data_IF_419738852434
#
_entry.id   IF_419738852434
#
_cell.length_a   1.000
_cell.length_b   1.000
_cell.length_c   1.000
_cell.angle_alpha   90.00
_cell.angle_beta   90.00
_cell.angle_gamma   90.00
#
_symmetry.space_group_name_H-M   'P 1'
#
loop_
_entity.id
_entity.type
_entity.pdbx_description
1 polymer ?
#
# COMPACT_ATOMS: atom_id res chain seq x y z
N UNK A 1 3.47 4.14 -19.02
CA UNK A 1 4.25 5.58 -18.98
C UNK A 1 4.15 5.80 -17.44
N UNK A 2 4.79 5.53 -16.31
CA UNK A 2 4.67 5.60 -14.68
C UNK A 2 6.37 5.28 -14.38
N UNK A 3 7.27 5.61 -14.66
CA UNK A 3 8.72 5.09 -14.42
C UNK A 3 9.27 6.45 -13.32
N UNK A 4 8.94 7.55 -13.03
CA UNK A 4 9.25 8.63 -12.65
C UNK A 4 8.50 8.82 -11.52
N UNK A 5 7.72 8.52 -10.65
CA UNK A 5 7.11 8.85 -9.49
C UNK A 5 7.53 8.47 -8.14
N UNK A 6 8.72 7.30 -8.05
CA UNK A 6 9.56 6.57 -7.26
C UNK A 6 10.50 7.17 -6.24
N UNK A 7 10.20 8.71 -6.09
CA UNK A 7 11.36 9.26 -4.99
C UNK A 7 10.79 9.97 -4.20
N UNK A 8 11.06 9.84 -2.50
CA UNK A 8 10.57 10.49 -1.20
C UNK A 8 9.52 10.00 -0.76
N UNK A 9 9.24 9.27 -0.16
CA UNK A 9 8.21 9.19 1.10
C UNK A 9 9.27 7.95 2.02
N UNK A 10 9.89 8.05 2.92
CA UNK A 10 10.19 7.07 4.37
C UNK A 10 9.11 7.64 5.18
N UNK A 11 8.57 6.82 6.14
CA UNK A 11 7.79 7.01 7.18
C UNK A 11 7.11 5.09 7.51
N UNK A 12 6.68 4.56 8.17
CA UNK A 12 6.29 3.20 8.54
C UNK A 12 5.25 3.63 9.59
N UNK A 13 4.66 2.52 9.89
CA UNK A 13 3.23 2.25 9.78
C UNK A 13 2.19 2.82 9.29
N UNK A 14 1.06 1.86 8.36
CA UNK A 14 -0.06 2.07 7.71
C UNK A 14 -0.30 3.03 7.04
N UNK A 15 0.10 2.88 5.24
CA UNK A 15 -0.66 2.78 4.23
C UNK A 15 0.41 2.06 3.45
N UNK A 16 -0.30 1.22 2.47
CA UNK A 16 0.49 0.67 1.56
C UNK A 16 -0.01 1.16 0.45
N UNK A 17 0.78 2.32 -0.44
CA UNK A 17 0.66 2.21 -1.84
C UNK A 17 0.75 0.89 -2.42
N UNK A 18 0.15 0.73 -3.06
CA UNK A 18 0.40 -0.42 -4.06
C UNK A 18 -0.08 -0.17 -5.46
N UNK A 19 0.70 -0.30 -6.32
CA UNK A 19 1.04 0.32 -7.62
C UNK A 19 1.12 -0.97 -8.12
N UNK A 20 -0.31 -1.50 -9.27
CA UNK A 20 -0.33 -2.50 -10.22
C UNK A 20 0.24 -2.38 -11.52
N UNK A 21 1.65 -2.80 -11.53
CA UNK A 21 2.20 -2.73 -12.67
C UNK A 21 1.59 -4.04 -13.51
N UNK A 22 0.43 -4.09 -14.20
CA UNK A 22 0.12 -5.27 -14.99
C UNK A 22 0.26 -5.25 -16.30
N UNK A 23 1.53 -6.35 -15.89
CA UNK A 23 2.56 -7.48 -16.81
C UNK A 23 1.16 -8.11 -17.66
N UNK A 24 0.68 -7.93 -19.11
CA UNK A 24 -0.26 -8.70 -19.54
C UNK A 24 0.07 -10.12 -19.88
N UNK A 25 -1.16 -10.98 -19.08
CA UNK A 25 -0.15 -13.01 -19.21
C UNK A 25 -1.84 -13.45 -19.66
N UNK A 26 -1.92 -14.10 -20.82
CA UNK A 26 -3.10 -14.65 -21.49
C UNK A 26 -4.15 -15.35 -20.30
N UNK A 27 -4.43 -15.42 -19.16
CA UNK A 27 -5.04 -16.56 -18.25
C UNK A 27 -5.85 -15.95 -17.62
N UNK A 28 -6.32 -14.35 -17.65
CA UNK A 28 -7.29 -14.09 -16.97
C UNK A 28 -6.99 -13.92 -15.12
N UNK A 29 -6.07 -14.40 -14.83
CA UNK A 29 -5.16 -14.50 -13.30
C UNK A 29 -4.23 -13.17 -13.62
N UNK A 30 -4.63 -12.53 -12.90
CA UNK A 30 -3.50 -11.03 -12.66
C UNK A 30 -2.60 -11.91 -11.38
N UNK A 31 -1.64 -12.38 -11.23
CA UNK A 31 -0.69 -12.74 -10.01
C UNK A 31 0.62 -11.52 -10.02
N UNK A 32 0.14 -10.82 -9.10
CA UNK A 32 1.10 -9.37 -8.82
C UNK A 32 2.45 -9.52 -7.77
N UNK A 33 3.61 -10.02 -8.47
CA UNK A 33 4.88 -10.41 -7.56
C UNK A 33 5.02 -9.21 -6.81
N UNK A 34 5.33 -9.10 -5.79
CA UNK A 34 5.69 -8.08 -4.74
C UNK A 34 4.88 -6.77 -4.01
N UNK A 35 5.52 -7.01 -2.78
CA UNK A 35 5.18 -5.21 -1.99
C UNK A 35 6.49 -5.21 -2.13
N UNK A 36 6.92 -3.77 -2.46
CA UNK A 36 8.50 -3.18 -1.71
C UNK A 36 8.08 -2.45 -0.68
N UNK A 37 8.64 -3.44 -0.10
CA UNK A 37 9.28 -2.78 1.37
C UNK A 37 10.35 -2.57 1.53
N UNK A 38 10.32 -0.78 1.03
CA UNK A 38 11.68 -0.33 1.37
C UNK A 38 11.43 -0.12 3.16
N UNK A 39 12.43 -1.57 3.97
CA UNK A 39 12.63 -1.56 5.04
C UNK A 39 14.30 -1.31 4.65
N UNK A 40 15.07 -0.30 4.35
CA UNK A 40 16.16 -0.42 5.90
C UNK A 40 17.23 1.05 5.24
N UNK A 41 17.10 1.96 5.39
CA UNK A 41 17.88 3.10 5.38
C UNK A 41 19.30 2.57 6.21
N UNK A 42 20.23 1.61 6.46
CA UNK A 42 21.00 1.53 7.25
C UNK A 42 21.77 3.02 6.34
N UNK A 43 22.23 4.23 7.42
CA UNK A 43 22.65 5.53 6.84
C UNK A 43 24.30 4.63 6.54
N UNK A 44 24.77 4.93 5.30
CA UNK A 44 25.89 4.90 4.32
C UNK A 44 26.84 5.49 5.54
N UNK A 45 26.58 5.93 6.59
CA UNK A 45 27.99 6.90 7.56
C UNK A 45 28.61 6.11 8.17
N UNK A 46 27.83 4.78 8.85
CA UNK A 46 28.50 3.52 9.60
C UNK A 46 29.11 3.19 8.81
N UNK A 47 29.31 2.51 7.34
CA UNK A 47 30.31 1.87 6.76
C UNK A 47 31.28 3.14 6.35
N UNK A 48 31.43 4.02 6.51
CA UNK A 48 32.27 5.14 6.07
C UNK A 48 33.32 5.22 7.57
N UNK A 49 32.78 5.31 8.85
CA UNK A 49 33.54 5.18 9.77
C UNK A 49 34.66 3.90 10.02
N UNK A 50 34.12 2.90 9.60
CA UNK A 50 34.87 1.69 10.01
C UNK A 50 35.81 1.74 8.85
N UNK A 51 35.66 2.19 7.62
CA UNK A 51 36.68 2.30 6.49
C UNK A 51 37.96 3.16 7.01
N UNK A 52 37.74 4.31 7.67
CA UNK A 52 39.01 5.60 8.13
C UNK A 52 39.56 4.85 9.15
N UNK A 53 39.50 3.56 10.22
CA UNK A 53 40.25 3.56 11.07
C UNK A 53 41.62 2.40 10.90
N UNK A 54 41.91 2.10 9.60
CA UNK A 54 43.17 1.33 9.26
C UNK A 54 44.10 2.64 8.87
N UNK A 55 44.69 3.74 9.99
CA UNK A 55 45.78 4.12 9.34
C UNK A 55 46.32 4.70 10.72
N UNK A 56 46.79 3.54 11.94
CA UNK A 56 47.99 3.89 12.73
C UNK A 56 48.49 2.84 13.61
N UNK A 57 49.30 2.61 13.89
CA UNK A 57 50.36 1.83 14.93
C UNK A 57 50.07 0.55 15.41
N UNK A 58 51.31 -0.57 15.08
CA UNK A 58 51.91 -1.54 15.09
C UNK A 58 51.73 -1.56 17.20
N UNK A 59 51.47 -2.62 17.40
CA UNK A 59 51.61 -3.28 18.58
C UNK A 59 50.77 -4.41 18.88
N UNK A 60 51.77 -5.67 18.95
CA UNK A 60 51.22 -7.40 19.42
C UNK A 60 50.41 -7.32 19.74
N UNK A 61 49.40 -7.97 20.03
CA UNK A 61 48.48 -8.38 20.82
C UNK A 61 47.51 -9.82 19.96
N UNK A 62 47.90 -10.74 20.93
CA UNK A 62 46.86 -12.16 20.54
C UNK A 62 45.93 -12.37 19.21
N UNK A 63 46.13 -12.71 18.34
CA UNK A 63 45.16 -13.13 16.96
C UNK A 63 44.19 -13.76 17.52
N UNK A 64 44.33 -14.46 18.59
CA UNK A 64 43.14 -15.86 19.00
C UNK A 64 41.50 -14.95 19.27
N UNK A 65 41.93 -13.70 19.41
CA UNK A 65 40.80 -12.99 20.32
C UNK A 65 39.73 -12.82 19.71
N UNK A 66 40.59 -12.27 18.17
CA UNK A 66 39.50 -10.67 17.08
C UNK A 66 39.05 -11.99 16.58
N UNK A 67 39.29 -13.04 16.25
CA UNK A 67 38.97 -13.82 15.19
C UNK A 67 37.27 -14.55 15.50
N UNK A 68 37.39 -14.94 17.12
CA UNK A 68 35.90 -14.88 18.03
C UNK A 68 34.94 -14.05 17.73
N UNK A 69 35.77 -12.76 17.77
CA UNK A 69 34.65 -11.64 18.17
C UNK A 69 33.94 -11.17 16.71
N UNK A 70 34.88 -11.70 15.66
CA UNK A 70 34.29 -11.37 14.15
C UNK A 70 33.33 -12.38 13.83
N UNK A 71 33.80 -14.01 14.84
CA UNK A 71 32.93 -14.53 14.30
C UNK A 71 31.57 -14.20 14.89
N UNK A 72 31.50 -14.01 15.64
CA UNK A 72 30.40 -13.58 16.67
C UNK A 72 29.52 -12.43 16.25
N UNK A 73 30.15 -11.62 15.34
CA UNK A 73 29.44 -10.77 14.95
C UNK A 73 29.23 -11.03 13.70
N UNK A 74 29.64 -11.69 12.65
CA UNK A 74 29.14 -12.49 11.85
C UNK A 74 27.93 -13.44 12.08
N UNK A 75 27.77 -14.07 12.86
CA UNK A 75 26.56 -15.24 13.34
C UNK A 75 25.44 -14.02 13.91
N UNK A 76 25.59 -12.89 14.62
CA UNK A 76 25.01 -12.00 15.14
C UNK A 76 24.48 -11.16 13.45
N UNK A 77 24.75 -11.45 12.90
CA UNK A 77 24.67 -10.45 11.43
C UNK A 77 23.55 -11.26 10.63
N UNK A 78 24.37 -12.87 10.82
CA UNK A 78 23.28 -13.77 9.85
C UNK A 78 22.30 -14.07 10.36
N UNK A 79 21.85 -14.01 11.77
CA UNK A 79 20.69 -14.42 12.47
C UNK A 79 19.85 -13.02 12.37
N UNK A 80 20.43 -11.78 12.20
CA UNK A 80 19.48 -10.50 11.96
C UNK A 80 18.86 -10.60 10.49
N UNK A 81 19.75 -10.95 9.48
CA UNK A 81 19.17 -10.98 8.16
C UNK A 81 18.31 -12.49 8.06
N UNK A 82 18.13 -13.10 8.90
CA UNK A 82 17.26 -14.65 8.46
C UNK A 82 15.50 -14.16 8.78
N UNK A 83 15.15 -12.33 9.89
CA UNK A 83 13.85 -12.32 10.00
C UNK A 83 13.01 -11.00 8.64
N UNK A 84 13.69 -11.01 7.58
CA UNK A 84 13.37 -10.00 6.46
C UNK A 84 13.17 -10.99 5.04
N UNK A 85 12.26 -12.26 4.89
CA UNK A 85 10.88 -12.61 4.64
C UNK A 85 10.71 -11.47 4.05
N UNK A 86 10.51 -11.40 2.72
CA UNK A 86 9.46 -11.02 2.67
C UNK A 86 8.26 -12.10 1.96
N UNK A 87 7.19 -12.16 2.72
CA UNK A 87 6.05 -12.94 2.30
C UNK A 87 5.63 -12.15 0.86
N UNK A 88 5.80 -13.55 0.31
CA UNK A 88 5.08 -13.54 -1.08
C UNK A 88 3.64 -13.53 -1.26
N UNK A 89 3.33 -12.15 -0.62
CA UNK A 89 1.52 -11.78 -1.06
C UNK A 89 1.06 -12.22 -1.83
N UNK A 90 0.05 -12.61 -2.34
CA UNK A 90 -1.61 -12.48 -2.80
C UNK A 90 -2.00 -11.30 -2.70
N UNK A 91 -2.38 -10.80 -3.72
CA UNK A 91 -3.59 -9.94 -3.28
C UNK A 91 -4.37 -9.96 -4.66
N UNK A 92 -5.43 -9.25 -4.43
CA UNK A 92 -6.77 -9.74 -5.59
C UNK A 92 -7.91 -8.33 -6.17
N UNK A 93 -8.28 -8.39 -6.50
CA UNK A 93 -9.31 -7.62 -7.08
C UNK A 93 -10.60 -8.53 -6.61
N UNK A 94 -11.35 -7.32 -5.83
CA UNK A 94 -13.06 -8.02 -5.73
C UNK A 94 -13.79 -7.09 -6.05
N UNK A 95 -15.18 -7.50 -6.37
CA UNK A 95 -16.40 -6.52 -6.78
C UNK A 95 -16.80 -6.13 -7.88
N UNK A 96 -16.41 -6.97 -8.66
CA UNK A 96 -16.89 -6.59 -10.58
C UNK A 96 -17.45 -7.81 -11.38
N UNK A 97 -17.74 -8.78 -10.30
CA UNK A 97 -18.29 -9.98 -10.99
C UNK A 97 -19.53 -10.44 -10.28
N UNK A 98 -20.94 -10.72 -10.99
CA UNK A 98 -21.97 -11.77 -9.65
C UNK A 98 -21.92 -12.88 -9.65
N UNK A 99 -20.97 -13.30 -7.91
CA UNK A 99 -20.84 -14.43 -7.71
C UNK A 99 -19.64 -14.63 -7.32
N UNK A 100 -18.88 -13.21 -7.38
CA UNK A 100 -17.48 -13.47 -6.52
C UNK A 100 -17.16 -13.65 -4.80
N UNK A 101 -18.64 -14.49 -4.52
CA UNK A 101 -18.76 -14.74 -3.03
C UNK A 101 -18.80 -13.39 -2.64
N UNK A 102 -18.54 -13.51 -0.82
CA UNK A 102 -18.62 -12.54 0.23
C UNK A 102 -17.16 -12.49 0.51
N UNK A 103 -16.96 -11.29 0.72
CA UNK A 103 -15.35 -10.53 1.02
C UNK A 103 -15.18 -11.49 2.06
N UNK A 104 -15.63 -12.10 3.18
CA UNK A 104 -15.60 -12.69 4.26
C UNK A 104 -14.91 -13.95 3.79
N UNK A 105 -15.80 -14.62 2.89
CA UNK A 105 -15.48 -15.98 2.55
C UNK A 105 -14.12 -15.94 1.44
N UNK A 106 -13.97 -14.96 1.08
CA UNK A 106 -12.36 -14.59 0.40
C UNK A 106 -11.32 -14.44 1.18
N UNK A 107 -11.44 -13.89 2.71
CA UNK A 107 -10.78 -13.47 3.23
C UNK A 107 -10.49 -14.96 4.20
N UNK A 108 -11.52 -15.80 4.55
CA UNK A 108 -11.52 -17.00 5.17
C UNK A 108 -10.24 -17.96 4.05
N UNK A 109 -10.33 -17.94 3.21
CA UNK A 109 -9.92 -18.91 2.40
C UNK A 109 -7.62 -18.96 2.25
N UNK A 110 -8.02 -17.53 3.58
CA UNK A 110 -6.33 -17.67 3.66
C UNK A 110 -5.11 -17.31 2.39
N UNK A 111 -5.39 -16.86 1.39
CA UNK A 111 -4.84 -17.28 0.19
C UNK A 111 -3.98 -15.49 -0.39
N UNK A 112 -5.14 -14.37 0.62
CA UNK A 112 -4.33 -13.19 0.23
C UNK A 112 -4.25 -12.54 1.13
N UNK A 113 -2.80 -11.67 1.00
CA UNK A 113 -2.34 -10.63 2.05
C UNK A 113 -3.18 -9.44 1.64
N UNK A 114 -3.94 -8.68 0.48
CA UNK A 114 -4.73 -7.89 0.54
C UNK A 114 -5.31 -8.28 -0.79
N UNK A 115 -6.95 -7.46 -0.66
CA UNK A 115 -8.04 -7.39 -1.10
C UNK A 115 -8.34 -5.84 -1.83
N UNK A 116 -8.25 -5.36 -3.26
CA UNK A 116 -8.62 -4.25 -3.54
C UNK A 116 -10.30 -4.30 -4.22
N UNK A 117 -10.96 -3.60 -3.61
CA UNK A 117 -11.99 -3.01 -3.68
C UNK A 117 -12.61 -2.38 -5.15
N UNK A 118 -13.10 -3.05 -5.85
CA UNK A 118 -13.20 -2.81 -7.67
C UNK A 118 -14.43 -2.17 -7.90
N UNK A 119 -14.76 -1.14 -7.93
CA UNK A 119 -13.74 0.12 -8.01
C UNK A 119 -14.59 1.36 -8.02
N UNK A 120 -14.21 2.63 -6.97
CA UNK A 120 -14.55 4.34 -7.17
C UNK A 120 -14.17 4.21 -8.71
N UNK A 121 -14.66 4.49 -9.63
CA UNK A 121 -15.03 4.71 -11.53
C UNK A 121 -15.20 5.68 -11.82
N UNK A 122 -15.87 6.91 -10.75
CA UNK A 122 -16.33 8.43 -11.15
C UNK A 122 -15.53 8.86 -10.43
N UNK A 123 -14.86 10.03 -10.75
CA UNK A 123 -14.05 10.80 -9.62
C UNK A 123 -13.18 12.14 -10.40
N UNK A 124 -13.33 13.19 -9.46
CA UNK A 124 -12.26 14.01 -10.15
C UNK A 124 -12.81 15.10 -10.89
N UNK A 125 -12.47 16.12 -11.51
CA UNK A 125 -12.58 17.45 -12.70
C UNK A 125 -14.36 17.95 -12.26
N UNK A 126 -14.77 17.94 -10.99
CA UNK A 126 -15.98 18.31 -10.27
C UNK A 126 -17.19 17.23 -10.50
N UNK A 127 -17.35 16.25 -10.74
CA UNK A 127 -17.57 14.84 -10.59
C UNK A 127 -18.03 14.73 -9.25
N UNK A 128 -19.41 14.41 -9.02
CA UNK A 128 -19.87 13.51 -7.74
C UNK A 128 -18.97 11.98 -7.76
N UNK A 129 -18.28 11.30 -6.69
CA UNK A 129 -17.88 10.51 -7.03
C UNK A 129 -18.75 9.69 -6.43
N UNK A 130 -18.36 7.83 -7.74
CA UNK A 130 -19.18 6.97 -7.69
C UNK A 130 -18.59 5.76 -8.04
N UNK A 131 -19.07 4.97 -7.15
CA UNK A 131 -18.74 3.47 -6.78
C UNK A 131 -19.59 2.27 -7.47
N UNK A 132 -18.40 1.34 -8.10
CA UNK A 132 -19.45 0.15 -8.22
C UNK A 132 -19.16 -0.71 -8.22
N UNK A 133 -19.41 -1.81 -7.39
CA UNK A 133 -19.23 -3.17 -7.09
C UNK A 133 -20.45 -4.15 -7.72
N UNK A 134 -20.82 -3.86 -8.50
CA UNK A 134 -21.76 -5.01 -9.26
C UNK A 134 -22.48 -5.20 -8.55
N UNK A 135 -22.64 -6.47 -8.41
CA UNK A 135 -24.42 -7.33 -7.96
C UNK A 135 -23.85 -6.90 -6.76
N UNK A 136 -22.81 -6.81 -5.86
CA UNK A 136 -23.10 -6.42 -4.29
C UNK A 136 -23.48 -5.45 -4.01
N UNK A 137 -23.20 -4.56 -4.35
CA UNK A 137 -23.75 -2.98 -3.58
C UNK A 137 -23.56 -2.19 -4.96
N UNK A 138 -24.58 -1.15 -4.53
CA UNK A 138 -24.43 0.37 -6.02
C UNK A 138 -24.94 1.56 -5.22
N UNK A 139 -24.50 2.88 -5.51
CA UNK A 139 -24.37 4.20 -4.59
C UNK A 139 -25.71 4.19 -4.01
N UNK A 140 -27.03 3.89 -4.90
CA UNK A 140 -27.96 4.44 -4.14
C UNK A 140 -28.59 3.78 -2.88
N UNK A 141 -28.03 2.17 -2.79
CA UNK A 141 -28.19 1.49 -1.71
C UNK A 141 -26.93 1.33 -0.78
N UNK A 142 -26.29 2.56 -0.45
CA UNK A 142 -25.32 1.98 0.81
C UNK A 142 -24.57 1.35 0.41
N UNK A 143 -23.31 0.54 1.05
CA UNK A 143 -22.68 -0.69 0.75
C UNK A 143 -22.53 -1.35 2.24
N UNK A 144 -23.16 -0.72 3.56
CA UNK A 144 -22.73 -0.40 4.55
C UNK A 144 -22.93 -2.38 5.05
N UNK A 145 -23.02 -3.54 4.58
CA UNK A 145 -22.70 -4.55 4.77
C UNK A 145 -21.45 -5.21 4.41
N UNK A 146 -20.68 -4.23 3.64
CA UNK A 146 -18.92 -4.37 3.45
C UNK A 146 -18.44 -4.39 4.71
N UNK A 147 -18.35 -3.16 5.72
CA UNK A 147 -18.14 -2.98 7.34
C UNK A 147 -17.78 -3.96 7.99
N UNK A 148 -18.65 -4.65 8.08
CA UNK A 148 -18.40 -6.12 9.08
C UNK A 148 -17.64 -7.46 8.41
N UNK A 149 -17.51 -6.88 7.02
CA UNK A 149 -17.22 -8.07 5.93
C UNK A 149 -15.22 -7.16 5.84
N UNK A 150 -15.16 -5.96 5.96
CA UNK A 150 -13.91 -5.42 5.85
C UNK A 150 -13.44 -5.66 7.36
N UNK A 151 -14.31 -5.29 7.97
CA UNK A 151 -13.32 -5.74 9.75
C UNK A 151 -12.72 -7.14 10.11
N UNK A 152 -13.72 -8.17 9.38
CA UNK A 152 -13.14 -9.39 9.40
C UNK A 152 -11.77 -10.12 8.92
N UNK A 153 -11.82 -9.68 7.55
CA UNK A 153 -10.65 -9.41 6.48
C UNK A 153 -9.51 -8.93 7.68
N UNK A 154 -9.69 -7.73 8.17
CA UNK A 154 -8.69 -6.80 8.95
C UNK A 154 -8.16 -7.97 10.00
N UNK A 155 -8.82 -8.58 10.86
CA UNK A 155 -9.04 -9.24 11.66
C UNK A 155 -7.77 -10.28 11.69
N UNK A 156 -8.02 -10.73 10.01
CA UNK A 156 -7.67 -12.15 9.71
C UNK A 156 -6.11 -11.77 8.99
N UNK A 157 -5.35 -10.25 9.16
CA UNK A 157 -4.34 -10.25 8.85
C UNK A 157 -4.33 -9.68 7.34
N UNK A 158 -5.59 -9.77 6.39
CA UNK A 158 -5.66 -9.37 5.61
C UNK A 158 -5.92 -7.84 5.54
N UNK A 159 -5.22 -7.11 4.56
CA UNK A 159 -5.78 -5.55 4.17
C UNK A 159 -6.47 -5.22 3.05
N UNK A 160 -7.28 -4.30 3.34
CA UNK A 160 -8.51 -4.00 2.26
C UNK A 160 -8.27 -2.92 1.50
N UNK A 161 -8.01 -2.43 0.60
CA UNK A 161 -7.71 -0.85 0.11
C UNK A 161 -9.29 -0.80 -1.19
N UNK A 162 -9.02 0.62 -1.53
CA UNK A 162 -10.11 0.59 -2.24
C UNK A 162 -9.40 1.47 -3.35
N UNK A 163 -9.71 0.76 -4.69
CA UNK A 163 -9.22 0.51 -5.85
C UNK A 163 -9.95 1.98 -7.27
N UNK A 164 -9.32 2.58 -7.43
CA UNK A 164 -9.75 3.91 -7.97
C UNK A 164 -9.52 3.37 -9.52
N UNK A 165 -10.45 3.75 -10.46
CA UNK A 165 -10.19 4.02 -11.69
C UNK A 165 -11.10 2.58 -12.46
N UNK A 166 -10.27 1.15 -12.91
CA UNK A 166 -10.58 0.49 -13.59
C UNK A 166 -10.80 0.49 -15.19
N UNK A 167 -10.77 -0.44 -16.01
CA UNK A 167 -10.93 -0.63 -17.22
C UNK A 167 -12.36 0.69 -18.19
N UNK A 168 -13.10 0.25 -17.04
CA UNK A 168 -14.81 1.57 -17.29
C UNK A 168 -15.00 2.28 -16.50
N UNK A 169 -14.89 3.78 -16.59
CA UNK A 169 -15.28 5.00 -15.39
C UNK A 169 -15.10 5.93 -16.03
N UNK A 170 -15.32 7.22 -15.49
CA UNK A 170 -14.73 8.62 -15.98
C UNK A 170 -14.90 9.32 -14.84
N UNK A 171 -13.17 9.45 -14.75
CA UNK A 171 -12.09 9.47 -13.72
C UNK A 171 -10.91 10.70 -14.56
N UNK A 172 -10.55 11.79 -14.15
CA UNK A 172 -9.40 12.43 -14.26
C UNK A 172 -8.82 13.02 -13.28
N UNK A 173 -7.84 13.05 -13.08
CA UNK A 173 -7.69 15.06 -11.96
C UNK A 173 -7.37 15.94 -12.70
N UNK A 174 -8.17 17.12 -13.10
CA UNK A 174 -7.89 18.40 -13.52
C UNK A 174 -6.95 19.67 -13.04
N UNK A 175 -6.41 19.33 -11.87
CA UNK A 175 -5.57 20.52 -11.41
C UNK A 175 -4.79 19.98 -9.93
N UNK A 176 -4.38 20.41 -9.27
CA UNK A 176 -3.69 19.97 -7.87
C UNK A 176 -4.90 20.26 -6.87
N UNK A 177 -5.71 21.29 -7.36
CA UNK A 177 -6.46 21.35 -6.30
C UNK A 177 -7.86 20.60 -6.30
N UNK A 178 -8.08 20.24 -7.52
CA UNK A 178 -8.82 18.79 -7.90
C UNK A 178 -8.20 17.44 -7.18
N UNK A 179 -7.00 17.37 -7.21
CA UNK A 179 -6.17 16.02 -6.75
C UNK A 179 -6.18 16.41 -5.21
N UNK A 180 -6.31 17.25 -4.77
CA UNK A 180 -6.05 17.60 -3.19
C UNK A 180 -7.89 17.52 -2.84
N UNK A 181 -8.85 17.64 -3.59
CA UNK A 181 -10.20 17.63 -3.24
C UNK A 181 -10.71 16.38 -3.32
N UNK A 182 -10.23 15.61 -4.11
CA UNK A 182 -10.09 14.29 -4.43
C UNK A 182 -9.72 13.19 -3.19
N UNK A 183 -8.45 13.82 -2.99
CA UNK A 183 -7.63 13.03 -1.31
C UNK A 183 -8.49 13.22 -0.66
N UNK A 184 -8.75 14.81 -0.03
CA UNK A 184 -9.67 15.15 1.18
C UNK A 184 -11.44 13.96 1.02
N UNK A 185 -11.84 13.68 -0.31
CA UNK A 185 -13.10 13.11 -0.28
C UNK A 185 -12.60 11.73 0.44
N UNK A 186 -11.52 11.35 -0.35
CA UNK A 186 -10.83 9.78 -0.22
C UNK A 186 -10.87 9.53 1.36
N UNK A 187 -10.20 10.23 1.73
CA UNK A 187 -9.76 9.89 3.30
C UNK A 187 -11.21 10.35 4.09
N UNK A 188 -11.94 11.54 4.10
CA UNK A 188 -13.46 11.52 4.96
C UNK A 188 -14.31 10.33 4.47
N UNK A 189 -14.37 9.40 3.65
CA UNK A 189 -14.95 8.86 3.20
C UNK A 189 -14.48 6.92 3.36
N UNK A 190 -13.58 6.85 3.59
CA UNK A 190 -12.82 5.54 3.03
C UNK A 190 -12.04 5.39 4.65
N UNK A 191 -11.03 6.71 4.57
CA UNK A 191 -9.83 6.47 5.81
C UNK A 191 -9.73 6.98 6.70
N UNK A 192 -10.80 7.66 7.38
CA UNK A 192 -10.62 8.38 8.45
C UNK A 192 -11.81 6.75 9.67
N UNK A 193 -12.58 6.60 8.97
CA UNK A 193 -13.41 5.74 9.70
C UNK A 193 -14.79 5.96 10.30
N UNK A 194 -14.93 7.66 9.88
CA UNK A 194 -15.76 7.76 10.04
C UNK A 194 -16.85 7.23 9.30
N UNK A 195 -18.14 7.65 9.18
CA UNK A 195 -19.52 7.15 8.73
C UNK A 195 -19.45 7.28 7.14
N UNK A 196 -19.51 6.68 6.16
CA UNK A 196 -18.78 6.71 4.92
C UNK A 196 -19.80 5.39 4.15
N UNK A 197 -19.87 5.55 2.77
CA UNK A 197 -20.44 4.64 1.90
C UNK A 197 -20.20 3.02 2.70
N UNK A 198 -19.06 3.14 3.30
CA UNK A 198 -19.23 1.19 3.83
C UNK A 198 -20.04 1.22 5.08
N UNK A 199 -20.15 2.54 6.09
CA UNK A 199 -20.47 2.48 7.12
C UNK A 199 -19.08 3.27 7.71
N UNK A 200 -19.45 2.99 8.76
CA UNK A 200 -17.99 3.08 9.90
C UNK A 200 -16.99 1.90 9.61
N UNK A 201 -16.03 1.90 9.25
CA UNK A 201 -15.11 1.12 9.07
C UNK A 201 -13.38 1.97 8.32
N UNK A 202 -12.17 1.86 8.40
CA UNK A 202 -11.08 2.12 7.95
C UNK A 202 -10.93 1.21 7.03
N UNK A 203 -10.67 1.49 5.50
CA UNK A 203 -9.89 1.08 4.61
C UNK A 203 -8.16 1.10 5.49
N UNK A 204 -7.01 0.04 4.43
CA UNK A 204 -5.93 0.04 4.67
C UNK A 204 -5.12 0.93 3.99
N UNK A 205 -5.91 1.38 2.73
CA UNK A 205 -5.15 2.06 1.78
C UNK A 205 -6.03 2.51 0.14
N UNK A 206 -5.42 3.20 -0.68
CA UNK A 206 -6.01 3.46 -1.82
C UNK A 206 -5.32 2.54 -2.85
N UNK A 207 -5.75 1.63 -3.38
CA UNK A 207 -5.04 0.99 -4.73
C UNK A 207 -5.22 1.91 -6.21
N UNK A 208 -4.40 2.19 -7.07
CA UNK A 208 -4.35 3.14 -8.40
C UNK A 208 -4.37 2.19 -9.59
N UNK A 209 -5.48 1.75 -9.71
CA UNK A 209 -5.73 1.28 -11.28
C UNK A 209 -5.94 1.97 -12.08
N UNK A 210 -5.16 2.89 -12.19
CA UNK A 210 -5.61 4.06 -13.75
C UNK A 210 -5.40 3.28 -15.29
N UNK A 211 -6.30 2.93 -16.02
CA UNK A 211 -6.36 2.40 -16.89
C UNK A 211 -6.94 3.62 -18.51
N UNK A 212 -6.86 4.48 -17.72
CA UNK A 212 -7.73 5.46 -18.76
C UNK A 212 -7.97 7.07 -18.59
N UNK A 213 -8.17 7.70 -18.92
CA UNK A 213 -8.36 9.42 -18.67
C UNK A 213 -7.25 10.31 -18.70
N UNK A 214 -6.79 11.23 -18.15
CA UNK A 214 -5.47 12.03 -17.85
C UNK A 214 -4.49 11.45 -17.45
N UNK A 215 -2.77 11.64 -17.64
CA UNK A 215 -1.72 11.35 -16.63
C UNK A 215 -1.65 12.24 -15.71
N UNK A 216 -2.12 13.11 -15.56
CA UNK A 216 -1.88 14.72 -14.82
C UNK A 216 -2.45 14.28 -13.43
N UNK A 217 -1.69 15.30 -12.50
CA UNK A 217 -1.71 14.60 -10.68
C UNK A 217 -2.15 14.04 -10.34
N UNK A 218 -1.95 12.82 -10.38
CA UNK A 218 -1.80 11.23 -9.69
C UNK A 218 -0.86 11.55 -8.55
N UNK A 219 0.28 12.00 -8.59
CA UNK A 219 1.10 12.35 -8.11
C UNK A 219 0.83 13.34 -6.59
N UNK A 220 -0.26 14.30 -6.83
CA UNK A 220 -0.31 15.72 -6.21
C UNK A 220 -1.44 14.64 -5.27
N UNK A 221 -2.40 13.54 -6.03
CA UNK A 221 -3.17 13.00 -5.23
C UNK A 221 -2.69 12.55 -4.00
N UNK A 222 -1.08 11.38 -4.36
CA UNK A 222 -1.06 10.84 -3.20
C UNK A 222 -0.30 11.20 -2.60
N UNK A 223 0.35 12.27 -3.03
CA UNK A 223 0.88 13.66 -1.75
C UNK A 223 -0.13 13.90 -0.97
N UNK A 224 -1.44 13.97 -1.21
CA UNK A 224 -2.43 14.44 -0.38
C UNK A 224 -3.19 13.61 0.49
N UNK A 225 -3.15 12.28 0.21
CA UNK A 225 -3.35 11.14 0.83
C UNK A 225 -2.14 10.94 1.99
N UNK A 226 -0.50 11.21 1.70
CA UNK A 226 0.24 10.96 2.16
C UNK A 226 0.07 12.00 3.42
N UNK A 227 -0.41 13.09 3.16
CA UNK A 227 -0.16 14.29 4.32
C UNK A 227 -1.00 14.15 5.26
N UNK A 228 -2.68 13.60 4.84
CA UNK A 228 -3.49 12.80 5.39
C UNK A 228 -2.66 12.08 6.60
N UNK A 229 -2.37 11.11 6.35
CA UNK A 229 -1.71 9.80 6.94
C UNK A 229 -0.57 10.38 8.08
N UNK A 230 0.03 11.05 7.35
CA UNK A 230 0.92 12.18 8.50
C UNK A 230 -0.11 12.80 9.32
N UNK A 231 -1.11 13.30 9.30
CA UNK A 231 -1.69 13.94 10.62
C UNK A 231 -2.69 13.23 11.56
N UNK A 232 -2.99 12.20 11.00
CA UNK A 232 -3.39 11.03 11.85
C UNK A 232 -1.86 10.66 12.45
N UNK A 233 -1.05 10.11 12.35
CA UNK A 233 0.26 9.65 12.95
C UNK A 233 0.26 10.41 13.90
N UNK A 234 0.16 11.82 14.03
CA UNK A 234 0.18 13.15 15.44
C UNK A 234 -0.68 13.20 15.86
N UNK A 235 -1.72 12.65 15.58
CA UNK A 235 -3.38 12.75 16.26
C UNK A 235 -3.78 14.07 15.84
N UNK A 236 -3.55 14.62 14.90
CA UNK A 236 -4.10 15.72 14.37
C UNK A 236 -5.10 15.88 13.31
N UNK A 237 -5.84 15.00 13.29
CA UNK A 237 -7.15 14.72 12.33
C UNK A 237 -7.85 14.52 12.98
#
# INVERSE_FOLDING_TARGET
>A
MVKRIISSVAGWHRLYYWFTLKQESLLGVTIIRGVLEISTFVTSQSLCTMLSANNKTAMASNKSSRTHQALALLLFFLLTLSSAHAKDGIAMYWGQKNGDGTLTSICDTGNFEIVNLASLSTFGCGRTPEWNFAGHCRPWSRCKKLAPEIKHCQRNGVKVFLSLGGADGFYSLCSPEDAKSVSDYLYNNFLSGRKGPFGSVYLDGIDLDIEGGSNLYWDDLARGLDTRRKQDSLGLG
#
